data_IF_489213512768
#
_entry.id   IF_489213512768
#
_cell.length_a   1.000
_cell.length_b   1.000
_cell.length_c   1.000
_cell.angle_alpha   90.00
_cell.angle_beta   90.00
_cell.angle_gamma   90.00
#
_symmetry.space_group_name_H-M   'P 1'
#
loop_
_entity.id
_entity.type
_entity.pdbx_description
1 polymer ?
#
# COMPACT_ATOMS: atom_id res chain seq x y z
N UNK A 1 13.09 11.96 -1.35
CA UNK A 1 11.59 12.48 -1.51
C UNK A 1 11.23 11.56 -0.05
N UNK A 2 10.14 11.84 0.44
CA UNK A 2 9.53 10.93 1.36
C UNK A 2 8.15 10.21 0.59
N UNK A 3 7.99 8.90 0.72
CA UNK A 3 6.88 8.39 0.09
C UNK A 3 6.44 7.44 1.11
N UNK A 4 5.24 6.98 0.83
CA UNK A 4 5.03 5.62 1.25
C UNK A 4 4.59 4.70 -0.30
N UNK A 5 4.80 3.40 0.30
CA UNK A 5 4.96 1.76 -0.58
C UNK A 5 3.78 1.40 0.23
N UNK A 6 3.04 0.65 -1.28
CA UNK A 6 2.15 -0.51 -1.34
C UNK A 6 2.99 -1.77 -2.15
N UNK A 7 2.91 -2.94 -1.39
CA UNK A 7 3.23 -4.21 -2.21
C UNK A 7 2.49 -4.86 -2.24
N UNK A 8 1.48 -5.29 -2.79
CA UNK A 8 0.47 -6.58 -2.87
C UNK A 8 1.42 -7.98 -2.22
N UNK A 9 0.07 -8.77 -1.89
CA UNK A 9 0.39 -9.47 -1.04
C UNK A 9 1.62 -10.95 -1.86
N UNK A 10 2.79 -11.16 -1.46
CA UNK A 10 3.50 -12.42 -2.25
C UNK A 10 2.52 -13.38 -2.23
N UNK A 11 1.62 -13.61 -1.18
CA UNK A 11 0.80 -14.79 -1.09
C UNK A 11 -0.14 -15.01 -2.33
N UNK A 12 -0.62 -13.81 -2.51
CA UNK A 12 -2.11 -13.38 -3.68
C UNK A 12 -1.73 -13.10 -5.02
N UNK A 13 -0.48 -13.82 -5.64
CA UNK A 13 -0.09 -13.20 -6.34
C UNK A 13 -1.05 -13.99 -7.93
N UNK A 14 -1.75 -13.47 -8.39
CA UNK A 14 -2.76 -13.68 -9.18
C UNK A 14 -2.74 -12.47 -10.09
N UNK A 15 -2.76 -12.41 -11.57
CA UNK A 15 -3.46 -11.41 -12.23
C UNK A 15 -4.33 -10.24 -11.95
N UNK A 16 -5.46 -11.02 -11.73
CA UNK A 16 -6.69 -10.54 -11.36
C UNK A 16 -6.67 -9.90 -10.30
N UNK A 17 -5.60 -10.28 -9.24
CA UNK A 17 -5.95 -9.33 -7.84
C UNK A 17 -4.86 -8.28 -8.23
N UNK A 18 -3.58 -8.15 -8.71
CA UNK A 18 -2.83 -7.35 -9.28
C UNK A 18 -3.81 -6.14 -9.89
N UNK A 19 -4.43 -6.54 -11.07
CA UNK A 19 -5.42 -5.06 -11.31
C UNK A 19 -6.37 -5.08 -10.71
N UNK A 20 -6.76 -5.70 -9.71
CA UNK A 20 -7.56 -5.19 -8.60
C UNK A 20 -7.30 -4.17 -7.88
N UNK A 21 -5.74 -4.50 -7.36
CA UNK A 21 -5.28 -3.82 -6.53
C UNK A 21 -4.99 -2.47 -7.34
N UNK A 22 -4.53 -2.67 -8.34
CA UNK A 22 -4.12 -1.73 -9.61
C UNK A 22 -5.54 -0.42 -9.40
N UNK A 23 -6.51 -0.76 -9.96
CA UNK A 23 -7.80 -0.47 -9.94
C UNK A 23 -8.22 0.17 -8.77
N UNK A 24 -7.96 -0.21 -7.83
CA UNK A 24 -8.28 0.50 -6.61
C UNK A 24 -7.16 1.98 -6.01
N UNK A 25 -6.10 1.68 -6.27
CA UNK A 25 -4.90 2.90 -6.34
C UNK A 25 -5.56 3.89 -6.92
N UNK A 26 -5.79 3.57 -8.66
CA UNK A 26 -5.79 4.45 -9.37
C UNK A 26 -7.32 5.43 -8.80
N UNK A 27 -8.12 4.84 -8.28
CA UNK A 27 -9.14 5.24 -7.73
C UNK A 27 -9.12 6.66 -6.45
N UNK A 28 -7.69 5.64 -5.82
CA UNK A 28 -7.32 7.19 -4.67
C UNK A 28 -6.49 7.81 -5.11
N UNK A 29 -5.84 7.66 -6.54
CA UNK A 29 -5.40 8.84 -7.43
C UNK A 29 -6.38 9.81 -7.23
N UNK A 30 -7.43 9.02 -8.33
CA UNK A 30 -7.98 10.40 -8.47
C UNK A 30 -9.28 11.17 -7.67
N UNK A 31 -9.28 10.48 -6.66
CA UNK A 31 -10.17 11.05 -5.22
C UNK A 31 -9.57 11.78 -4.36
N UNK A 32 -7.95 11.71 -3.99
CA UNK A 32 -6.94 12.51 -3.00
C UNK A 32 -6.12 13.11 -3.81
N UNK A 33 -6.09 12.77 -5.28
CA UNK A 33 -5.22 13.77 -5.83
C UNK A 33 -3.98 13.98 -5.51
N UNK A 34 -3.36 12.48 -5.57
CA UNK A 34 -2.48 11.69 -4.96
C UNK A 34 -1.76 11.27 -6.17
N UNK A 35 -0.35 11.66 -6.10
CA UNK A 35 0.79 11.12 -7.07
C UNK A 35 1.69 9.34 -7.31
N UNK A 36 0.75 8.59 -8.02
CA UNK A 36 0.74 6.98 -7.76
C UNK A 36 1.75 6.32 -8.68
N UNK A 37 2.68 6.15 -8.25
CA UNK A 37 3.59 5.55 -9.55
C UNK A 37 3.57 4.27 -9.10
N UNK A 38 3.67 2.77 -10.43
CA UNK A 38 3.81 1.54 -10.15
C UNK A 38 5.16 1.22 -10.72
N UNK A 39 5.71 0.33 -10.02
CA UNK A 39 7.23 0.02 -10.18
C UNK A 39 7.35 -2.02 -10.49
N UNK A 40 7.88 -2.32 -11.49
CA UNK A 40 8.60 -3.96 -11.27
C UNK A 40 9.04 -4.14 -9.49
N UNK A 41 8.66 -5.13 -8.85
CA UNK A 41 9.27 -5.70 -7.84
C UNK A 41 10.32 -5.99 -8.58
N UNK A 42 11.22 -6.12 -7.59
CA UNK A 42 12.61 -7.02 -7.80
C UNK A 42 12.93 -8.38 -6.90
N UNK A 43 12.37 -9.61 -7.56
CA UNK A 43 12.92 -10.19 -6.77
C UNK A 43 13.88 -10.87 -6.81
N UNK A 44 14.99 -11.47 -5.60
CA UNK A 44 15.88 -12.12 -5.64
C UNK A 44 16.26 -13.36 -6.54
N UNK A 45 15.21 -14.37 -6.58
CA UNK A 45 15.49 -15.28 -7.15
C UNK A 45 14.07 -15.34 -8.56
N UNK A 46 14.06 -15.54 -9.30
CA UNK A 46 13.40 -15.88 -10.92
C UNK A 46 13.09 -14.70 -11.44
N UNK A 47 12.22 -14.95 -12.63
CA UNK A 47 11.25 -13.83 -13.19
C UNK A 47 10.08 -13.59 -12.58
N UNK A 48 10.23 -12.27 -11.59
CA UNK A 48 8.89 -11.76 -11.12
C UNK A 48 7.85 -11.34 -12.51
N UNK A 49 6.34 -11.65 -12.53
CA UNK A 49 5.62 -11.86 -13.11
C UNK A 49 5.39 -10.28 -13.43
N UNK A 50 5.22 -9.79 -14.72
CA UNK A 50 4.53 -8.20 -15.03
C UNK A 50 4.23 -7.45 -14.69
N UNK A 51 3.15 -8.14 -14.15
CA UNK A 51 1.87 -7.62 -13.27
C UNK A 51 2.52 -7.36 -11.91
N UNK A 52 3.08 -7.92 -11.21
CA UNK A 52 3.09 -7.66 -9.85
C UNK A 52 4.15 -6.46 -10.07
N UNK A 53 3.78 -5.48 -9.43
CA UNK A 53 4.01 -4.51 -9.13
C UNK A 53 3.86 -3.72 -7.67
N UNK A 54 4.81 -2.86 -6.92
CA UNK A 54 5.45 -1.94 -6.28
C UNK A 54 4.48 -0.62 -6.29
N UNK A 55 3.83 0.01 -5.72
CA UNK A 55 3.06 1.25 -5.85
C UNK A 55 4.00 2.57 -5.24
N UNK A 56 4.53 3.20 -5.64
CA UNK A 56 4.82 4.62 -4.61
C UNK A 56 3.85 5.40 -4.56
N UNK A 57 3.65 6.20 -3.63
CA UNK A 57 2.34 6.71 -3.35
C UNK A 57 3.11 7.89 -2.62
N UNK A 58 2.89 9.45 -3.58
CA UNK A 58 3.82 10.28 -3.24
C UNK A 58 2.88 10.98 -2.14
N UNK A 59 3.00 11.15 -1.18
CA UNK A 59 2.19 12.05 0.18
C UNK A 59 3.04 12.56 1.06
N UNK A 60 2.77 13.38 1.72
CA UNK A 60 3.40 13.85 3.34
C UNK A 60 3.09 12.98 4.34
N UNK A 61 4.28 11.94 4.73
CA UNK A 61 4.33 11.31 5.41
C UNK A 61 5.04 11.79 6.98
N UNK A 62 4.27 11.22 8.07
CA UNK A 62 4.84 12.00 9.52
C UNK A 62 6.47 11.57 9.52
N UNK A 63 7.07 12.63 10.11
CA UNK A 63 8.35 12.38 10.78
C UNK A 63 8.13 11.35 11.81
N UNK A 64 9.56 10.46 12.22
CA UNK A 64 9.41 9.26 13.03
C UNK A 64 9.18 9.98 14.37
N UNK A 65 8.24 9.75 14.88
CA UNK A 65 7.89 9.51 16.46
C UNK A 65 8.28 8.30 17.26
N UNK A 66 8.75 8.12 17.79
CA UNK A 66 9.46 6.49 18.21
C UNK A 66 8.32 5.78 18.54
N UNK A 67 7.25 5.91 18.67
CA UNK A 67 5.99 5.14 19.41
C UNK A 67 4.82 4.43 18.85
N UNK A 68 4.90 5.29 17.24
CA UNK A 68 3.84 4.91 16.28
C UNK A 68 4.40 4.02 15.11
N UNK A 69 5.62 3.39 14.92
CA UNK A 69 6.12 2.91 13.63
C UNK A 69 5.60 1.93 13.01
N UNK A 70 4.65 1.04 13.92
CA UNK A 70 3.86 -0.20 12.98
C UNK A 70 2.88 0.32 12.01
N UNK A 71 2.13 0.82 12.74
CA UNK A 71 0.60 1.62 11.68
C UNK A 71 0.54 2.39 11.22
N UNK A 72 -0.60 2.37 10.19
CA UNK A 72 -0.81 3.48 9.41
C UNK A 72 -1.39 4.54 10.18
N UNK A 73 -1.54 5.53 10.30
CA UNK A 73 -2.27 6.96 10.28
C UNK A 73 -4.17 6.28 9.77
N UNK A 74 -4.95 7.02 10.94
CA UNK A 74 -6.52 6.69 10.72
C UNK A 74 -6.89 7.90 9.32
N UNK A 75 -5.69 8.20 9.52
CA UNK A 75 -6.00 9.08 7.48
C UNK A 75 -5.87 8.58 6.81
N UNK A 76 -5.12 7.66 6.40
CA UNK A 76 -4.33 6.42 5.13
C UNK A 76 -5.44 5.35 5.37
N UNK A 77 -5.51 5.34 6.67
CA UNK A 77 -6.35 3.78 6.38
C UNK A 77 -7.87 4.51 6.00
N UNK A 78 -8.18 5.18 6.42
CA UNK A 78 -9.30 6.11 5.34
C UNK A 78 -9.38 5.86 3.86
N UNK A 79 -8.36 6.94 3.55
CA UNK A 79 -7.99 7.25 2.45
C UNK A 79 -8.07 5.83 1.06
N UNK A 80 -7.45 4.74 2.04
CA UNK A 80 -7.27 3.71 1.10
C UNK A 80 -8.70 2.59 1.53
N UNK A 81 -9.33 2.56 2.55
CA UNK A 81 -10.08 1.94 2.48
C UNK A 81 -11.69 2.84 1.97
N UNK A 82 -11.67 3.60 1.92
CA UNK A 82 -12.57 4.79 1.16
C UNK A 82 -12.87 4.38 -0.13
N UNK A 83 -12.23 4.14 -1.18
CA UNK A 83 -12.16 3.81 -2.30
C UNK A 83 -12.32 2.16 -2.80
N UNK A 84 -12.22 1.54 -2.04
CA UNK A 84 -13.02 0.40 -1.46
C UNK A 84 -14.38 0.14 -1.78
N UNK A 85 -14.90 -0.28 -2.89
CA UNK A 85 -16.77 -0.59 -3.06
C UNK A 85 -17.23 -1.78 -2.80
N UNK A 86 -16.66 -2.62 -1.98
CA UNK A 86 -16.38 -4.04 -1.33
C UNK A 86 -15.54 -4.49 -0.72
N UNK A 87 -16.46 -5.54 0.39
CA UNK A 87 -15.62 -6.40 1.43
C UNK A 87 -14.08 -6.97 0.57
N UNK A 88 -14.40 -7.43 -0.62
CA UNK A 88 -13.43 -8.14 -1.11
C UNK A 88 -11.74 -7.27 -1.20
N UNK A 89 -12.42 -5.72 -1.90
CA UNK A 89 -11.54 -4.99 -2.05
C UNK A 89 -10.88 -4.52 -0.46
N UNK A 90 -11.22 -4.65 0.08
CA UNK A 90 -11.32 -4.05 1.96
C UNK A 90 -9.95 -5.07 2.09
N UNK A 91 -10.30 -6.13 2.11
CA UNK A 91 -9.29 -7.16 2.40
C UNK A 91 -8.54 -7.76 1.86
N UNK A 92 -8.64 -7.10 0.32
CA UNK A 92 -7.43 -7.21 -0.86
C UNK A 92 -6.04 -5.95 -0.02
N UNK A 93 -6.71 -4.55 -0.03
CA UNK A 93 -6.10 -3.80 0.21
C UNK A 93 -5.39 -3.92 1.88
N UNK A 94 -5.86 -4.87 2.60
CA UNK A 94 -5.63 -4.82 3.93
C UNK A 94 -4.90 -6.10 3.87
N UNK A 95 -4.83 -6.74 3.08
CA UNK A 95 -3.87 -8.21 3.12
C UNK A 95 -2.47 -7.36 2.37
N UNK A 96 -2.17 -6.08 1.89
CA UNK A 96 -1.41 -5.46 1.07
C UNK A 96 -0.29 -5.20 2.29
N UNK A 97 1.29 -5.63 2.41
CA UNK A 97 2.48 -4.47 2.87
C UNK A 97 2.57 -2.85 3.03
N UNK A 98 2.37 -2.36 3.63
CA UNK A 98 2.77 -1.31 3.43
C UNK A 98 4.70 -0.27 3.85
N UNK A 99 4.31 0.53 3.74
CA UNK A 99 5.86 1.08 3.76
C UNK A 99 6.42 2.87 3.90
N UNK A 100 6.95 3.08 5.03
CA UNK A 100 7.05 4.49 4.28
C UNK A 100 8.44 4.36 4.31
N UNK A 101 8.53 5.15 3.21
CA UNK A 101 10.04 5.23 2.29
C UNK A 101 10.83 6.74 2.52
N UNK A 102 11.65 7.17 3.97
CA UNK A 102 12.32 7.88 4.53
C UNK A 102 13.72 7.70 3.12
N UNK A 103 14.11 8.93 3.21
CA UNK A 103 15.88 9.16 2.78
C UNK A 103 16.82 8.00 2.97
N UNK A 104 16.78 7.58 4.65
CA UNK A 104 17.89 6.57 4.60
C UNK A 104 17.06 5.09 5.36
N UNK A 105 15.98 5.48 5.28
CA UNK A 105 15.06 4.03 6.20
C UNK A 105 14.05 3.77 5.62
N UNK A 106 13.60 2.62 5.80
CA UNK A 106 12.08 1.97 5.03
C UNK A 106 11.95 1.41 6.41
N UNK A 107 10.48 1.65 7.12
CA UNK A 107 9.56 1.56 8.09
C UNK A 107 8.64 0.82 7.22
N UNK A 108 8.05 -0.46 7.86
CA UNK A 108 6.68 -1.55 7.70
C UNK A 108 5.67 -0.48 8.40
N UNK A 109 4.76 -0.85 7.48
CA UNK A 109 3.43 0.07 8.47
C UNK A 109 2.28 -1.06 8.17
N UNK A 110 1.27 -1.29 8.69
CA UNK A 110 0.07 -2.66 8.65
C UNK A 110 -1.14 -1.64 8.96
N UNK A 111 -2.09 -2.11 8.37
CA UNK A 111 -3.50 -1.52 8.98
C UNK A 111 -3.36 -1.97 10.53
N UNK A 112 -4.46 -1.26 11.23
CA UNK A 112 -4.86 -1.33 12.88
C UNK A 112 -5.50 -2.75 12.64
N UNK A 113 -5.03 -3.51 13.17
CA UNK A 113 -6.15 -4.70 13.96
C UNK A 113 -7.60 -4.10 14.81
N UNK A 114 -8.25 -4.64 13.97
CA UNK A 114 -9.70 -3.79 14.94
C UNK A 114 -10.40 -4.72 16.23
N UNK A 115 -9.84 -3.85 17.31
CA UNK A 115 -9.98 -4.25 18.42
C UNK A 115 -10.90 -4.76 18.34
N UNK A 116 -10.89 -6.56 18.45
CA UNK A 116 -12.11 -7.14 18.79
C UNK A 116 -12.50 -6.97 20.19
N UNK A 117 -13.06 -6.02 19.67
CA UNK A 117 -14.66 -5.60 20.81
C UNK A 117 -15.61 -6.97 21.47
#
# INVERSE_FOLDING_TARGET
>A
MNYMICIPSPRLVSREYCERIHNILARMSDQYRVNIVPEPVKMRQGSCPDFYKKYRIYKDIKERDGNGEAYLTSEEENMILSVCRNPEEVELMKGCTYAYRYPTTLVLKSFREDKKR
#
